data_IF_716802495413
#
_entry.id   IF_716802495413
#
_cell.length_a   1.000
_cell.length_b   1.000
_cell.length_c   1.000
_cell.angle_alpha   90.00
_cell.angle_beta   90.00
_cell.angle_gamma   90.00
#
_symmetry.space_group_name_H-M   'P 1'
#
loop_
_entity.id
_entity.type
_entity.pdbx_description
1 polymer ?
#
# COMPACT_ATOMS: atom_id res chain seq x y z
N UNK A 1 3.33 -28.74 34.36
CA UNK A 1 2.05 -28.19 34.47
C UNK A 1 1.44 -28.83 33.52
N UNK A 2 0.14 -29.52 33.78
CA UNK A 2 -0.68 -30.03 33.03
C UNK A 2 -1.14 -28.86 31.66
N UNK A 3 -0.37 -29.14 30.09
CA UNK A 3 -1.14 -28.32 29.05
C UNK A 3 -2.33 -28.52 28.59
N UNK A 4 -3.78 -27.68 29.22
CA UNK A 4 -4.48 -27.70 28.61
C UNK A 4 -5.27 -26.92 29.30
N UNK A 5 -6.66 -26.50 28.49
CA UNK A 5 -7.97 -25.73 29.22
C UNK A 5 -8.21 -26.63 30.54
N UNK A 6 -8.60 -25.89 31.67
CA UNK A 6 -9.41 -26.57 32.50
C UNK A 6 -10.48 -25.18 32.83
N UNK A 7 -11.64 -25.50 33.15
CA UNK A 7 -12.81 -25.11 34.33
C UNK A 7 -11.86 -24.28 35.34
N UNK A 8 -10.74 -24.42 35.74
CA UNK A 8 -10.13 -23.90 36.91
C UNK A 8 -9.39 -22.91 37.10
N UNK A 9 -8.79 -23.05 35.43
CA UNK A 9 -7.68 -22.30 34.88
C UNK A 9 -8.86 -20.73 34.52
N UNK A 10 -9.67 -21.24 33.48
CA UNK A 10 -10.80 -20.16 33.04
C UNK A 10 -11.68 -19.72 34.09
N UNK A 11 -12.08 -19.98 35.18
CA UNK A 11 -12.61 -19.39 36.46
C UNK A 11 -11.75 -18.46 36.88
N UNK A 12 -10.49 -19.00 36.88
CA UNK A 12 -9.49 -17.98 37.61
C UNK A 12 -9.43 -17.02 36.47
N UNK A 13 -8.80 -17.10 35.31
CA UNK A 13 -8.87 -15.89 34.46
C UNK A 13 -9.89 -14.58 34.69
N UNK A 14 -11.29 -15.72 33.90
CA UNK A 14 -12.61 -14.69 34.16
C UNK A 14 -12.54 -13.65 35.42
N UNK A 15 -12.17 -14.35 36.84
CA UNK A 15 -12.07 -13.90 37.93
C UNK A 15 -10.87 -12.80 37.96
N UNK A 16 -9.88 -12.76 37.26
CA UNK A 16 -9.14 -11.84 37.38
C UNK A 16 -9.43 -10.45 36.20
N UNK A 17 -9.93 -11.24 35.45
CA UNK A 17 -10.74 -9.74 34.02
C UNK A 17 -11.45 -8.94 34.72
N UNK A 18 -12.67 -10.12 35.41
CA UNK A 18 -13.75 -9.16 35.96
C UNK A 18 -13.24 -8.19 37.74
N UNK A 19 -12.23 -8.64 37.67
CA UNK A 19 -11.70 -7.61 39.09
C UNK A 19 -10.67 -5.90 38.39
N UNK A 20 -10.80 -6.01 37.31
CA UNK A 20 -9.59 -5.10 36.17
C UNK A 20 -11.07 -3.88 36.18
N UNK A 21 -11.16 -3.39 36.25
CA UNK A 21 -12.19 -2.28 35.80
C UNK A 21 -11.85 -1.28 34.59
N UNK A 22 -10.86 -1.61 34.03
CA UNK A 22 -10.71 -1.54 32.33
C UNK A 22 -11.39 -2.59 31.54
N UNK A 23 -10.92 -3.48 31.68
CA UNK A 23 -11.42 -4.49 31.35
C UNK A 23 -13.01 -4.71 30.78
N UNK A 24 -13.61 -4.61 31.99
CA UNK A 24 -15.04 -4.51 32.36
C UNK A 24 -15.55 -3.26 31.28
N UNK A 25 -14.72 -2.46 31.49
CA UNK A 25 -15.13 -1.34 30.47
C UNK A 25 -15.18 -1.84 29.16
N UNK A 26 -14.04 -2.13 28.52
CA UNK A 26 -13.44 -2.47 27.19
C UNK A 26 -14.73 -3.72 26.92
N UNK A 27 -15.13 -4.40 27.71
CA UNK A 27 -15.97 -5.79 27.16
C UNK A 27 -17.49 -5.07 27.00
N UNK A 28 -17.92 -3.96 27.94
CA UNK A 28 -19.14 -3.27 27.52
C UNK A 28 -19.41 -2.12 26.94
N UNK A 29 -18.03 -1.66 26.15
CA UNK A 29 -18.46 -0.82 25.10
C UNK A 29 -18.19 -1.72 23.80
N UNK A 30 -17.22 -2.99 23.71
CA UNK A 30 -16.99 -3.11 22.69
C UNK A 30 -17.98 -4.60 22.45
N UNK A 31 -18.81 -5.03 23.31
CA UNK A 31 -20.43 -5.71 22.93
C UNK A 31 -21.24 -5.10 22.10
N UNK A 32 -21.08 -3.64 22.42
CA UNK A 32 -22.20 -2.63 21.58
C UNK A 32 -21.58 -1.80 20.41
N UNK A 33 -20.46 -1.87 20.41
CA UNK A 33 -19.92 -0.62 19.10
C UNK A 33 -18.60 -1.53 18.51
N UNK A 34 -17.98 -1.75 17.42
CA UNK A 34 -17.06 -2.26 16.37
C UNK A 34 -15.54 -1.78 17.44
N UNK A 35 -14.94 -2.65 18.14
CA UNK A 35 -13.66 -2.83 18.71
C UNK A 35 -12.92 -1.48 18.44
N UNK A 36 -12.37 -1.51 17.02
CA UNK A 36 -11.67 -0.58 16.37
C UNK A 36 -12.01 0.61 16.34
N UNK A 37 -13.39 1.40 16.08
CA UNK A 37 -14.11 2.22 16.70
C UNK A 37 -14.14 3.05 18.30
N UNK A 38 -13.82 1.83 18.86
CA UNK A 38 -13.81 2.25 20.35
C UNK A 38 -12.09 2.76 20.62
N UNK A 39 -11.17 1.87 20.05
CA UNK A 39 -9.87 2.02 19.87
C UNK A 39 -9.33 2.99 19.32
N UNK A 40 -9.97 3.99 18.28
CA UNK A 40 -9.79 5.52 17.48
C UNK A 40 -9.53 6.05 18.54
N UNK A 41 -7.91 6.46 17.94
CA UNK A 41 -7.24 7.70 18.90
C UNK A 41 -7.63 8.75 18.32
N UNK A 42 -8.49 9.90 19.24
CA UNK A 42 -9.23 10.73 19.13
C UNK A 42 -8.05 12.07 18.88
N UNK A 43 -6.87 12.09 19.14
CA UNK A 43 -6.39 13.14 18.75
C UNK A 43 -5.20 13.19 17.48
N UNK A 44 -5.12 11.72 17.00
CA UNK A 44 -4.36 11.46 15.73
C UNK A 44 -5.47 11.83 14.88
N UNK A 45 -6.58 11.27 14.74
CA UNK A 45 -7.71 11.98 14.27
C UNK A 45 -7.74 13.53 13.67
N UNK A 46 -7.96 14.25 14.96
CA UNK A 46 -7.45 15.29 15.16
C UNK A 46 -6.10 16.16 14.04
N UNK A 47 -5.13 15.68 14.30
CA UNK A 47 -3.84 16.35 14.06
C UNK A 47 -3.54 15.91 12.79
N UNK A 48 -4.31 15.05 12.17
CA UNK A 48 -4.37 14.90 10.56
C UNK A 48 -5.00 15.80 9.44
N UNK A 49 -3.98 16.46 9.01
CA UNK A 49 -4.79 17.15 7.92
C UNK A 49 -3.51 16.66 6.22
N UNK A 50 -4.80 16.74 5.66
CA UNK A 50 -4.44 16.81 4.18
C UNK A 50 -3.70 17.74 3.54
N UNK A 51 -2.37 18.64 4.17
CA UNK A 51 -1.43 19.82 3.56
C UNK A 51 -0.55 18.68 2.95
N UNK A 52 -0.13 18.87 2.09
CA UNK A 52 1.06 17.98 1.23
C UNK A 52 2.28 19.52 0.78
N UNK A 53 3.70 19.11 1.05
CA UNK A 53 4.49 20.10 0.36
C UNK A 53 4.88 19.81 -0.79
N UNK A 54 5.18 18.65 -1.42
CA UNK A 54 5.63 18.66 -2.33
C UNK A 54 3.95 17.57 -3.41
N UNK A 55 3.62 18.08 -4.21
CA UNK A 55 2.52 16.83 -5.21
C UNK A 55 2.59 17.24 -6.43
N UNK A 56 2.07 16.01 -7.32
CA UNK A 56 2.04 15.46 -8.72
C UNK A 56 1.62 16.82 -9.38
N UNK A 57 1.88 17.43 -10.58
CA UNK A 57 1.02 18.41 -10.59
C UNK A 57 -0.24 18.05 -11.83
N UNK A 58 -0.74 16.95 -11.83
CA UNK A 58 -1.91 16.61 -12.05
C UNK A 58 -2.59 15.23 -11.84
N UNK A 59 -4.13 15.35 -11.29
CA UNK A 59 -4.48 14.40 -10.54
C UNK A 59 -5.68 13.85 -11.23
N UNK A 60 -5.59 12.58 -11.01
CA UNK A 60 -6.73 11.64 -11.64
C UNK A 60 -8.26 12.34 -11.53
N UNK A 61 -9.05 12.52 -12.28
CA UNK A 61 -9.95 12.91 -12.09
C UNK A 61 -11.09 12.62 -13.08
N UNK A 62 -12.24 11.77 -12.74
CA UNK A 62 -12.70 11.60 -11.73
C UNK A 62 -12.25 10.36 -11.06
N UNK A 63 -12.17 10.13 -9.23
CA UNK A 63 -11.90 9.08 -9.20
C UNK A 63 -12.79 8.04 -9.42
N UNK A 64 -11.42 7.18 -9.67
CA UNK A 64 -11.87 5.44 -10.22
C UNK A 64 -12.93 4.56 -9.33
N UNK A 65 -13.62 3.65 -9.59
CA UNK A 65 -14.36 2.53 -8.79
C UNK A 65 -14.22 1.39 -9.90
N UNK A 66 -13.26 0.50 -9.42
CA UNK A 66 -12.86 -0.84 -10.36
C UNK A 66 -13.98 -1.45 -10.73
N UNK A 67 -15.49 -1.75 -10.10
CA UNK A 67 -16.36 -2.35 -10.56
C UNK A 67 -16.06 -3.44 -11.64
N UNK A 68 -16.65 -4.22 -12.84
CA UNK A 68 -16.94 -4.77 -13.76
C UNK A 68 -16.40 -4.76 -14.87
N UNK A 69 -15.89 -5.20 -15.68
CA UNK A 69 -16.04 -4.79 -17.38
C UNK A 69 -16.99 -5.79 -18.24
N UNK A 70 -17.11 -5.39 -20.29
CA UNK A 70 -17.34 -6.18 -21.04
C UNK A 70 -16.13 -6.22 -21.76
N UNK A 71 -16.47 -7.12 -23.13
CA UNK A 71 -15.93 -7.16 -24.10
C UNK A 71 -14.84 -5.86 -24.52
N UNK A 72 -13.26 -5.43 -25.04
CA UNK A 72 -12.80 -4.33 -25.24
C UNK A 72 -13.32 -4.71 -26.95
N UNK A 73 -13.30 -3.25 -27.73
CA UNK A 73 -13.14 -3.34 -29.10
C UNK A 73 -12.24 -3.45 -29.40
N UNK A 74 -11.91 -4.01 -30.84
CA UNK A 74 -10.57 -4.01 -31.82
C UNK A 74 -10.04 -2.66 -31.93
N UNK A 75 -10.95 -1.73 -31.92
CA UNK A 75 -10.53 -0.39 -32.73
C UNK A 75 -11.70 0.26 -31.66
N UNK A 76 -10.99 1.98 -31.76
CA UNK A 76 -11.50 2.99 -30.80
C UNK A 76 -11.69 4.15 -31.59
N UNK A 77 -12.97 4.49 -31.81
CA UNK A 77 -12.77 6.40 -32.51
C UNK A 77 -12.92 7.28 -31.08
N UNK A 78 -12.14 7.57 -30.37
CA UNK A 78 -12.50 8.76 -29.62
C UNK A 78 -12.62 10.03 -29.27
N UNK A 79 -13.68 10.54 -29.18
CA UNK A 79 -14.51 12.04 -29.52
C UNK A 79 -14.48 12.61 -27.90
N UNK A 80 -13.54 13.84 -28.03
CA UNK A 80 -13.56 14.38 -26.37
C UNK A 80 -13.74 15.96 -27.17
N UNK A 81 -13.93 16.68 -25.55
CA UNK A 81 -13.42 17.74 -25.76
C UNK A 81 -12.51 18.76 -24.59
N UNK A 82 -11.55 19.05 -25.11
CA UNK A 82 -10.64 19.91 -24.00
C UNK A 82 -11.19 21.18 -22.89
N UNK A 83 -10.12 21.41 -22.12
CA UNK A 83 -10.64 22.33 -21.06
C UNK A 83 -11.41 23.27 -21.71
N UNK A 84 -10.50 23.87 -22.86
CA UNK A 84 -10.94 24.81 -23.64
C UNK A 84 -12.03 25.04 -24.11
N UNK A 85 -12.53 23.90 -24.33
CA UNK A 85 -13.72 23.19 -24.75
C UNK A 85 -13.97 23.05 -26.45
N UNK A 86 -13.08 22.95 -26.92
CA UNK A 86 -12.95 22.59 -28.67
C UNK A 86 -12.84 21.09 -28.68
N UNK A 87 -13.49 20.88 -30.00
CA UNK A 87 -13.76 19.54 -30.25
C UNK A 87 -12.51 18.67 -30.88
N UNK A 88 -12.12 17.44 -30.18
CA UNK A 88 -10.64 17.02 -30.72
C UNK A 88 -11.51 15.10 -31.18
N UNK A 89 -11.05 14.55 -32.47
CA UNK A 89 -11.07 13.10 -32.06
C UNK A 89 -10.02 12.78 -32.94
N UNK A 90 -9.89 11.35 -32.37
CA UNK A 90 -8.44 10.50 -32.35
C UNK A 90 -9.24 9.31 -32.80
N UNK A 91 -8.77 8.75 -33.88
CA UNK A 91 -9.07 7.28 -34.56
C UNK A 91 -9.29 7.12 -36.22
N UNK A 92 -9.82 6.08 -36.63
CA UNK A 92 -9.66 4.58 -36.23
C UNK A 92 -8.10 4.61 -35.33
N UNK A 93 -7.74 4.19 -34.08
CA UNK A 93 -6.79 3.01 -34.05
C UNK A 93 -6.95 1.98 -33.00
N UNK A 94 -6.06 1.17 -33.38
CA UNK A 94 -5.96 -0.07 -31.98
C UNK A 94 -5.74 0.45 -31.07
N UNK A 95 -6.23 -0.42 -29.54
CA UNK A 95 -5.81 -0.25 -28.52
C UNK A 95 -4.04 0.18 -27.98
N UNK A 96 -3.34 -0.93 -29.16
CA UNK A 96 -2.00 -1.04 -29.05
C UNK A 96 -1.34 -0.25 -29.67
N UNK A 97 -1.42 1.18 -30.90
CA UNK A 97 -1.44 2.32 -31.83
C UNK A 97 -1.70 3.28 -30.59
N UNK A 98 -3.10 3.35 -29.79
CA UNK A 98 -3.26 4.70 -28.54
C UNK A 98 -2.31 4.46 -27.79
N UNK A 99 -1.73 2.86 -27.23
CA UNK A 99 -0.70 3.47 -26.28
C UNK A 99 0.66 3.66 -26.95
N UNK A 100 1.38 2.97 -28.14
CA UNK A 100 2.60 3.25 -28.67
C UNK A 100 2.96 5.00 -28.89
N UNK A 101 1.47 5.72 -29.48
CA UNK A 101 1.83 6.92 -30.34
C UNK A 101 1.57 8.04 -29.51
N UNK A 102 0.78 7.87 -27.90
CA UNK A 102 -0.02 9.02 -27.35
C UNK A 102 0.55 8.79 -25.72
N UNK A 103 0.62 7.28 -25.55
CA UNK A 103 0.94 7.11 -23.70
C UNK A 103 2.33 6.90 -23.37
N UNK A 104 2.89 5.18 -24.38
CA UNK A 104 4.55 5.28 -24.53
C UNK A 104 5.57 6.42 -24.73
N UNK A 105 5.31 7.35 -25.06
CA UNK A 105 6.29 8.27 -24.89
C UNK A 105 6.07 9.13 -23.91
N UNK A 106 5.17 9.25 -22.90
CA UNK A 106 4.82 9.84 -22.23
C UNK A 106 5.07 9.31 -20.59
N UNK A 107 4.42 7.75 -20.72
CA UNK A 107 4.68 7.15 -19.96
C UNK A 107 5.51 5.39 -20.08
N UNK A 108 6.55 5.36 -20.39
CA UNK A 108 6.91 3.69 -21.18
C UNK A 108 6.97 3.02 -19.74
N UNK A 109 5.87 1.64 -19.90
CA UNK A 109 5.66 0.91 -19.10
C UNK A 109 7.00 0.17 -18.83
N UNK A 110 8.09 -0.06 -20.04
CA UNK A 110 9.59 -0.98 -19.74
C UNK A 110 10.15 0.17 -19.00
N UNK A 111 10.37 1.63 -19.05
CA UNK A 111 10.83 1.89 -17.63
C UNK A 111 11.27 2.14 -16.73
N UNK A 112 9.74 1.17 -15.83
CA UNK A 112 9.62 1.49 -14.45
C UNK A 112 10.13 0.37 -14.35
N UNK A 113 11.00 0.25 -13.02
CA UNK A 113 11.20 -0.99 -11.85
C UNK A 113 10.25 -1.20 -11.09
N UNK A 114 10.20 -2.50 -10.98
CA UNK A 114 9.49 -3.02 -9.26
C UNK A 114 10.38 -3.10 -7.94
N UNK A 115 10.60 -1.96 -7.02
CA UNK A 115 11.55 -2.40 -5.95
C UNK A 115 10.52 -3.41 -5.09
N UNK A 116 10.79 -4.20 -4.12
CA UNK A 116 10.12 -4.58 -3.17
C UNK A 116 10.86 -4.16 -1.25
N UNK A 117 10.31 -4.25 -0.47
CA UNK A 117 10.73 -5.12 0.79
C UNK A 117 9.96 -5.99 1.41
N UNK A 118 11.10 -7.44 1.04
CA UNK A 118 10.64 -8.36 2.13
C UNK A 118 11.88 -8.45 2.56
N UNK A 119 12.11 -8.18 4.50
CA UNK A 119 12.60 -8.42 5.38
C UNK A 119 12.64 -9.91 5.94
N UNK A 120 12.47 -10.61 5.67
CA UNK A 120 12.08 -12.17 5.38
C UNK A 120 13.50 -12.29 5.40
N UNK A 121 14.82 -12.92 6.76
CA UNK A 121 15.82 -13.30 6.70
C UNK A 121 16.66 -14.07 5.74
N UNK A 122 15.51 -15.14 5.32
CA UNK A 122 15.93 -15.92 4.53
C UNK A 122 16.01 -14.91 2.89
N UNK A 123 15.94 -14.25 2.62
CA UNK A 123 15.54 -13.10 1.32
C UNK A 123 16.31 -11.98 1.41
N UNK A 124 17.56 -12.04 1.41
CA UNK A 124 18.82 -10.43 1.75
C UNK A 124 18.46 -9.71 0.21
N UNK A 125 18.59 -8.51 0.93
CA UNK A 125 18.75 -7.35 -0.14
C UNK A 125 19.63 -7.10 -1.10
N UNK A 126 19.43 -6.69 -2.61
CA UNK A 126 20.19 -6.72 -3.51
C UNK A 126 20.27 -7.75 -4.41
N UNK A 127 19.34 -8.42 -4.05
CA UNK A 127 18.85 -9.87 -4.96
C UNK A 127 17.41 -9.66 -5.76
N UNK A 128 17.39 -9.98 -6.82
CA UNK A 128 16.14 -10.45 -7.87
C UNK A 128 15.64 -11.42 -7.34
N UNK A 129 14.16 -11.87 -7.02
CA UNK A 129 13.38 -13.23 -6.71
C UNK A 129 12.02 -13.11 -7.88
N UNK A 130 11.48 -14.16 -7.98
CA UNK A 130 10.35 -14.22 -8.90
C UNK A 130 9.62 -15.38 -7.81
N UNK A 131 7.74 -15.20 -8.09
CA UNK A 131 7.10 -16.30 -7.49
C UNK A 131 6.86 -17.00 -8.80
N UNK A 132 6.77 -18.56 -8.08
CA UNK A 132 6.80 -19.54 -9.23
C UNK A 132 5.21 -19.54 -9.49
N UNK A 133 4.76 -19.61 -10.61
CA UNK A 133 3.36 -19.64 -11.29
C UNK A 133 3.20 -17.93 -11.63
N UNK A 134 3.54 -17.33 -10.66
CA UNK A 134 2.48 -15.88 -10.62
C UNK A 134 2.82 -14.98 -12.26
N UNK A 135 2.03 -15.38 -13.20
CA UNK A 135 2.05 -14.36 -14.55
C UNK A 135 0.45 -14.80 -15.27
N UNK A 136 0.62 -14.10 -16.01
CA UNK A 136 -0.79 -13.76 -16.36
C UNK A 136 -0.68 -14.24 -18.32
N UNK A 137 0.39 -14.46 -18.74
CA UNK A 137 0.70 -14.40 -20.13
C UNK A 137 1.48 -15.63 -20.36
N UNK A 138 1.32 -16.68 -20.63
CA UNK A 138 2.09 -17.65 -20.95
C UNK A 138 3.10 -17.61 -22.24
N UNK A 139 4.17 -17.42 -21.68
CA UNK A 139 5.51 -17.36 -22.38
C UNK A 139 5.71 -15.75 -21.99
N UNK A 140 4.99 -15.06 -21.34
CA UNK A 140 5.03 -13.76 -20.88
C UNK A 140 6.45 -13.11 -19.97
N UNK A 141 6.24 -12.01 -19.16
CA UNK A 141 7.44 -11.34 -18.63
C UNK A 141 7.70 -12.17 -17.64
N UNK A 142 8.03 -12.93 -16.54
CA UNK A 142 8.11 -13.31 -15.25
C UNK A 142 7.52 -11.67 -14.25
N UNK A 143 6.99 -12.24 -13.33
CA UNK A 143 7.07 -11.04 -12.25
C UNK A 143 8.66 -10.83 -11.64
N UNK A 144 8.71 -10.05 -11.39
CA UNK A 144 10.51 -10.13 -10.94
C UNK A 144 10.46 -9.10 -9.86
N UNK A 145 11.12 -9.42 -8.48
CA UNK A 145 10.88 -8.20 -6.97
C UNK A 145 12.44 -7.83 -7.10
N UNK A 146 12.71 -7.09 -7.25
CA UNK A 146 14.03 -6.51 -6.89
C UNK A 146 14.07 -6.15 -5.94
N UNK A 147 14.37 -6.80 -4.39
CA UNK A 147 14.52 -6.48 -2.80
C UNK A 147 15.29 -5.04 -2.30
N UNK A 148 14.66 -4.82 -1.69
CA UNK A 148 15.92 -3.43 -1.12
C UNK A 148 15.34 -2.81 0.43
N UNK A 149 16.17 -2.06 0.91
CA UNK A 149 15.73 -1.65 1.75
C UNK A 149 14.68 -0.65 2.04
N UNK A 150 13.97 -0.34 2.71
CA UNK A 150 12.73 0.29 2.59
C UNK A 150 12.76 1.56 2.60
N UNK A 151 13.88 2.54 3.26
CA UNK A 151 14.25 3.62 2.97
C UNK A 151 14.81 3.77 1.44
N UNK A 152 15.47 2.72 0.77
CA UNK A 152 15.72 3.65 -0.66
C UNK A 152 13.72 3.41 -1.33
N UNK A 153 13.12 2.51 -1.20
CA UNK A 153 11.49 2.77 -1.48
C UNK A 153 10.65 3.73 -1.16
N UNK A 154 11.11 4.20 -0.35
CA UNK A 154 10.46 5.97 0.22
C UNK A 154 11.51 6.67 -0.65
N UNK A 155 12.37 7.01 -0.81
CA UNK A 155 13.56 7.83 -1.63
C UNK A 155 13.10 8.11 -3.12
N UNK A 156 12.97 6.66 -3.74
CA UNK A 156 12.79 6.78 -5.33
C UNK A 156 11.91 6.93 -5.27
N UNK A 157 10.55 6.75 -4.83
CA UNK A 157 8.84 6.82 -4.39
C UNK A 157 8.71 8.50 -4.01
N UNK A 158 9.63 9.34 -3.57
CA UNK A 158 9.43 10.62 -3.13
C UNK A 158 10.33 11.58 -4.20
N UNK A 159 11.52 11.24 -4.96
CA UNK A 159 12.35 11.22 -5.93
C UNK A 159 10.87 11.57 -7.35
N UNK A 160 10.35 10.35 -7.39
CA UNK A 160 9.57 10.09 -8.67
C UNK A 160 8.38 11.15 -8.52
N UNK A 161 7.43 11.62 -7.27
CA UNK A 161 6.30 12.63 -6.50
C UNK A 161 7.05 14.21 -6.94
N UNK A 162 8.62 14.49 -6.70
CA UNK A 162 8.88 15.41 -6.92
C UNK A 162 9.20 15.87 -8.21
N UNK A 163 9.54 14.80 -9.13
CA UNK A 163 9.78 15.00 -10.59
C UNK A 163 8.48 14.93 -11.54
N UNK A 164 6.79 15.05 -10.28
CA UNK A 164 5.80 15.00 -11.28
C UNK A 164 4.99 13.74 -11.59
N UNK A 165 5.89 12.82 -10.89
CA UNK A 165 5.09 11.13 -11.26
C UNK A 165 4.62 10.60 -10.40
N UNK A 166 3.45 10.75 -10.53
CA UNK A 166 2.59 9.62 -9.20
C UNK A 166 3.68 7.74 -9.22
N UNK A 167 3.45 7.58 -8.03
CA UNK A 167 4.06 6.05 -8.15
C UNK A 167 2.93 5.50 -7.96
N UNK A 168 2.93 3.92 -8.37
CA UNK A 168 2.30 2.91 -7.89
C UNK A 168 2.56 1.62 -6.81
N UNK A 169 2.33 2.04 -5.93
CA UNK A 169 2.64 0.76 -4.54
C UNK A 169 1.56 -0.14 -4.24
N UNK A 170 1.99 -1.65 -3.56
CA UNK A 170 1.26 -2.32 -3.02
C UNK A 170 1.58 -2.66 -1.78
N UNK A 171 0.74 -3.03 -0.64
CA UNK A 171 0.73 -2.73 0.37
C UNK A 171 -0.86 -3.76 1.24
N UNK A 172 -0.18 -3.91 2.57
CA UNK A 172 -1.52 -4.43 3.67
C UNK A 172 -2.35 -3.49 4.19
N UNK A 173 -3.41 -2.76 2.82
CA UNK A 173 -4.20 -1.83 3.46
C UNK A 173 -5.14 -1.94 4.56
N UNK A 174 -5.28 -2.89 4.70
CA UNK A 174 -6.26 -3.38 6.11
C UNK A 174 -5.53 -2.96 7.34
N UNK A 175 -3.98 -3.26 7.53
CA UNK A 175 -4.05 -2.99 8.65
C UNK A 175 -3.30 -1.74 9.22
N UNK A 176 -4.17 -1.50 10.39
CA UNK A 176 -4.05 -0.20 11.20
C UNK A 176 -4.51 1.31 10.54
N UNK A 177 -5.81 1.03 9.87
CA UNK A 177 -6.30 1.78 8.59
C UNK A 177 -7.58 2.27 9.07
N UNK A 178 -8.45 3.67 9.08
CA UNK A 178 -9.13 3.69 9.19
C UNK A 178 -9.87 4.14 8.17
N UNK A 179 -10.86 3.32 7.70
CA UNK A 179 -11.69 3.30 6.02
C UNK A 179 -11.91 4.34 6.20
N UNK A 180 -13.03 4.97 6.58
CA UNK A 180 -13.87 6.10 6.34
C UNK A 180 -13.65 7.65 6.63
N UNK A 181 -12.31 7.40 7.83
CA UNK A 181 -11.58 8.74 7.63
C UNK A 181 -10.36 8.80 6.68
N UNK A 182 -9.65 7.47 5.72
CA UNK A 182 -9.07 7.52 4.84
C UNK A 182 -7.92 7.92 5.45
N UNK A 183 -7.17 7.31 7.04
CA UNK A 183 -6.26 7.17 7.47
C UNK A 183 -5.56 5.86 7.77
N UNK A 184 -4.27 5.78 7.64
CA UNK A 184 -3.09 4.73 7.24
C UNK A 184 -2.05 5.83 8.51
N UNK A 185 -2.13 4.92 9.52
CA UNK A 185 -1.42 5.61 10.79
C UNK A 185 -1.14 4.48 12.23
N UNK A 186 -0.04 4.11 12.48
CA UNK A 186 0.20 3.20 13.21
C UNK A 186 -0.50 3.47 14.58
N UNK A 187 -0.96 4.75 15.00
CA UNK A 187 -1.29 5.34 16.11
C UNK A 187 -2.95 5.44 16.14
N UNK A 188 -3.19 4.98 14.67
CA UNK A 188 -4.85 5.31 14.53
C UNK A 188 -5.80 4.61 15.44
N UNK A 189 -4.76 3.58 16.19
CA UNK A 189 -5.72 2.88 17.10
C UNK A 189 -4.78 2.60 18.34
N UNK A 190 -5.52 3.28 19.31
CA UNK A 190 -4.70 2.90 20.75
C UNK A 190 -5.52 0.93 21.20
N UNK A 191 -5.10 0.27 21.24
CA UNK A 191 -5.48 -1.37 21.47
C UNK A 191 -4.98 -1.48 23.00
N UNK A 192 -3.92 -0.84 23.40
CA UNK A 192 -3.18 -1.10 24.12
C UNK A 192 -4.44 -0.83 25.39
N UNK A 193 -4.50 0.82 25.48
CA UNK A 193 -5.62 1.17 26.30
C UNK A 193 -6.74 0.76 26.58
N UNK A 194 -7.54 -0.02 25.60
CA UNK A 194 -8.68 -0.75 25.52
C UNK A 194 -8.84 -1.99 26.25
N UNK A 195 -7.85 -2.85 25.62
CA UNK A 195 -7.48 -4.01 25.95
C UNK A 195 -6.36 -4.82 26.89
N UNK A 196 -5.43 -3.53 26.88
CA UNK A 196 -4.18 -3.86 27.76
C UNK A 196 -3.27 -4.65 27.02
N UNK A 197 -3.14 -5.27 25.56
CA UNK A 197 -2.59 -5.59 24.65
C UNK A 197 -1.59 -5.15 23.43
N UNK A 198 -0.55 -4.92 23.13
CA UNK A 198 -0.44 -4.21 22.36
C UNK A 198 -0.61 -5.43 20.56
N UNK A 199 -0.46 -4.95 19.60
CA UNK A 199 -0.66 -5.61 18.45
C UNK A 199 0.18 -5.53 17.52
N UNK A 200 1.06 -4.55 18.08
CA UNK A 200 2.04 -3.96 17.01
C UNK A 200 3.38 -5.14 17.65
N UNK A 201 3.56 -6.13 18.56
CA UNK A 201 4.76 -6.73 18.82
C UNK A 201 5.62 -7.68 18.07
N UNK A 202 4.86 -8.28 16.71
CA UNK A 202 5.71 -8.53 15.36
C UNK A 202 6.29 -7.62 14.59
N UNK A 203 7.60 -8.12 14.20
CA UNK A 203 8.39 -7.42 13.31
C UNK A 203 7.06 -7.54 11.84
N UNK A 204 7.94 -6.54 10.59
CA UNK A 204 7.41 -6.78 9.77
C UNK A 204 7.50 -8.46 9.14
N UNK A 205 8.70 -8.83 9.40
CA UNK A 205 9.37 -10.09 8.71
C UNK A 205 9.05 -11.22 9.02
N UNK A 206 8.57 -11.45 10.53
CA UNK A 206 7.87 -11.99 11.83
C UNK A 206 6.27 -12.04 10.99
N UNK A 207 5.55 -11.00 10.88
CA UNK A 207 4.23 -10.91 10.49
C UNK A 207 4.04 -11.52 9.03
N UNK A 208 5.39 -11.41 8.34
CA UNK A 208 5.06 -12.35 6.78
C UNK A 208 5.21 -13.78 7.01
N UNK A 209 5.85 -14.08 7.77
CA UNK A 209 6.34 -15.58 8.23
C UNK A 209 5.07 -16.23 8.50
N UNK A 210 4.48 -15.91 9.43
CA UNK A 210 3.58 -15.98 10.21
C UNK A 210 1.98 -15.88 9.87
N UNK A 211 2.19 -15.47 8.61
CA UNK A 211 0.78 -15.08 8.06
C UNK A 211 -0.25 -13.87 8.55
N UNK A 212 0.34 -13.14 9.16
CA UNK A 212 -0.45 -12.12 10.08
C UNK A 212 -0.72 -10.95 8.97
N UNK A 213 0.60 -10.74 8.10
CA UNK A 213 0.42 -9.74 7.12
C UNK A 213 1.22 -10.06 5.50
N UNK A 214 0.42 -9.85 4.64
CA UNK A 214 0.49 -9.78 3.27
C UNK A 214 0.31 -8.92 2.39
N UNK A 215 0.90 -8.53 1.34
CA UNK A 215 0.44 -7.61 0.56
C UNK A 215 -1.14 -7.93 0.16
N UNK A 216 -1.70 -6.76 -0.25
CA UNK A 216 -3.34 -7.21 -0.52
C UNK A 216 -3.98 -6.23 -1.31
N UNK A 217 -3.72 -4.85 -2.09
CA UNK A 217 -4.19 -3.88 -2.29
C UNK A 217 -2.94 -3.09 -2.96
N UNK A 218 -3.12 -2.66 -3.97
CA UNK A 218 -2.48 -1.46 -4.90
C UNK A 218 -3.31 -0.39 -5.05
N UNK A 219 -2.48 0.86 -4.93
CA UNK A 219 -2.92 2.47 -4.65
C UNK A 219 -1.88 3.14 -5.32
N UNK A 220 -1.65 4.98 -5.76
CA UNK A 220 -1.13 5.39 -6.15
C UNK A 220 -0.94 6.30 -5.03
N UNK A 221 0.70 7.06 -5.24
CA UNK A 221 1.17 7.57 -3.93
C UNK A 221 1.00 9.40 -5.01
N UNK A 222 1.09 10.46 -4.56
CA UNK A 222 0.54 11.59 -5.01
C UNK A 222 0.93 12.62 -4.62
N UNK A 223 1.33 12.45 -3.26
CA UNK A 223 1.99 14.01 -2.73
C UNK A 223 3.11 13.06 -1.74
N UNK A 224 4.28 13.97 -0.90
CA UNK A 224 4.65 13.52 0.07
C UNK A 224 5.06 15.08 1.12
N UNK A 225 5.58 14.76 2.04
CA UNK A 225 6.15 15.91 3.11
C UNK A 225 7.06 15.90 3.72
N UNK A 226 8.30 16.10 3.41
CA UNK A 226 9.40 16.05 3.96
C UNK A 226 9.69 16.62 5.46
N UNK A 227 10.20 15.83 6.45
CA UNK A 227 10.73 15.80 7.74
C UNK A 227 10.77 17.35 8.30
N UNK A 228 10.59 18.34 8.68
CA UNK A 228 11.10 19.60 9.04
C UNK A 228 12.52 19.29 9.54
N UNK A 229 13.50 20.34 8.96
CA UNK A 229 14.85 19.89 9.11
C UNK A 229 15.28 19.19 9.66
N UNK A 230 15.17 17.89 9.42
CA UNK A 230 15.04 16.23 9.20
C UNK A 230 15.63 15.23 7.63
N UNK A 231 16.25 14.59 7.95
CA UNK A 231 16.18 13.64 6.73
C UNK A 231 15.13 12.72 7.03
N UNK A 232 14.29 12.10 5.79
CA UNK A 232 13.33 11.20 5.89
C UNK A 232 11.92 12.01 5.67
N UNK A 233 10.91 11.54 5.69
CA UNK A 233 9.36 11.77 5.71
C UNK A 233 8.56 11.74 6.34
N UNK A 234 7.51 12.83 6.29
CA UNK A 234 6.49 12.53 7.29
C UNK A 234 5.17 11.76 7.21
N UNK A 235 4.66 12.29 5.89
CA UNK A 235 3.42 11.66 5.74
C UNK A 235 3.27 11.55 3.34
N UNK A 236 2.42 10.86 3.25
CA UNK A 236 2.54 10.37 2.05
C UNK A 236 0.63 10.79 1.75
N UNK A 237 0.29 11.53 0.69
CA UNK A 237 -1.14 11.37 0.01
C UNK A 237 -1.13 10.06 -0.82
N UNK A 238 -1.88 9.68 -0.81
CA UNK A 238 -2.91 8.24 -1.46
C UNK A 238 -3.99 8.36 -2.23
N UNK A 239 -3.61 7.96 -3.76
CA UNK A 239 -4.97 8.15 -4.26
C UNK A 239 -5.55 6.49 -4.58
N UNK A 240 -7.14 6.53 -3.97
CA UNK A 240 -7.31 5.13 -3.80
C UNK A 240 -8.61 5.12 -4.93
N UNK A 241 -8.73 3.47 -6.00
CA UNK A 241 -9.78 3.03 -6.31
C UNK A 241 -11.18 2.85 -5.98
N UNK A 242 -11.67 3.08 -4.83
CA UNK A 242 -12.98 3.23 -3.77
C UNK A 242 -14.17 4.00 -4.22
N UNK A 243 -14.19 5.37 -4.86
CA UNK A 243 -14.79 5.99 -5.53
C UNK A 243 -14.34 7.56 -4.25
N UNK A 244 -15.32 8.62 -4.48
CA UNK A 244 -15.04 9.69 -4.08
C UNK A 244 -15.90 10.07 -2.44
N UNK A 245 -16.51 9.16 -2.29
CA UNK A 245 -17.62 8.71 -1.12
C UNK A 245 -16.99 8.40 0.56
N UNK A 246 -15.34 7.81 0.17
CA UNK A 246 -14.29 7.36 1.45
C UNK A 246 -12.94 8.34 1.20
N UNK A 247 -12.43 8.25 3.01
CA UNK A 247 -11.46 9.23 3.18
C UNK A 247 -11.85 10.30 2.71
N UNK A 248 -10.59 11.35 2.53
CA UNK A 248 -10.67 12.69 1.57
C UNK A 248 -11.28 12.64 0.26
N UNK A 249 -12.21 12.61 -0.25
CA UNK A 249 -12.67 12.56 -1.87
C UNK A 249 -11.95 11.44 -2.53
N UNK A 250 -11.68 10.37 -1.76
CA UNK A 250 -10.91 9.06 -2.76
C UNK A 250 -9.63 9.06 -1.89
N UNK A 251 -9.07 9.96 -1.20
CA UNK A 251 -7.91 9.93 -1.05
C UNK A 251 -7.50 9.81 0.46
N UNK A 252 -6.52 9.30 0.80
CA UNK A 252 -6.24 8.59 1.72
C UNK A 252 -4.64 9.64 2.43
N UNK A 253 -4.49 9.45 3.72
CA UNK A 253 -3.70 10.01 4.08
C UNK A 253 -2.57 9.10 4.78
N UNK A 254 -1.09 8.36 4.70
CA UNK A 254 -0.27 7.65 5.03
C UNK A 254 0.52 7.76 5.30
N UNK A 255 0.92 8.00 6.86
CA UNK A 255 2.40 8.45 7.81
C UNK A 255 3.30 7.46 7.28
N UNK A 256 4.75 7.66 7.57
CA UNK A 256 5.69 7.39 7.19
C UNK A 256 6.31 5.92 7.69
N UNK A 257 5.82 6.28 8.94
CA UNK A 257 6.02 4.81 9.83
C UNK A 257 5.05 4.00 9.47
N UNK A 258 3.85 4.10 9.07
CA UNK A 258 2.82 2.89 7.97
C UNK A 258 3.33 2.82 6.67
N UNK A 259 3.86 3.40 6.25
CA UNK A 259 4.90 3.09 5.16
C UNK A 259 5.90 2.20 5.03
N UNK A 260 6.83 2.41 6.31
CA UNK A 260 7.88 1.14 6.97
C UNK A 260 7.20 -0.15 6.87
N UNK A 261 6.42 -0.25 7.06
CA UNK A 261 5.28 -1.85 8.19
C UNK A 261 4.90 -2.22 7.58
N UNK A 262 3.72 -1.49 6.38
CA UNK A 262 2.56 -2.33 5.81
C UNK A 262 3.00 -1.86 3.88
N UNK A 263 3.81 -1.34 3.77
CA UNK A 263 4.37 -0.56 2.04
C UNK A 263 5.66 -1.81 1.76
N UNK A 264 5.23 -2.71 1.15
CA UNK A 264 5.47 -3.90 0.68
C UNK A 264 6.76 -3.86 -0.73
N UNK A 265 5.75 -2.58 -2.11
CA UNK A 265 6.25 -2.82 -3.14
C UNK A 265 6.04 -1.35 -3.79
N UNK A 266 6.94 -0.86 -4.48
CA UNK A 266 6.64 0.33 -5.27
C UNK A 266 7.46 0.21 -6.23
N UNK A 267 6.66 0.58 -7.55
CA UNK A 267 6.77 1.39 -9.06
C UNK A 267 7.81 2.87 -9.24
N UNK A 268 8.62 2.45 -9.68
CA UNK A 268 9.32 3.89 -10.30
C UNK A 268 10.07 3.79 -11.64
N UNK A 269 10.33 4.73 -12.28
CA UNK A 269 11.13 5.29 -13.36
C UNK A 269 12.24 5.12 -13.00
N UNK A 270 12.99 3.95 -13.70
CA UNK A 270 14.66 3.95 -13.91
C UNK A 270 15.86 5.05 -13.55
N UNK A 271 15.04 6.16 -14.09
CA UNK A 271 16.26 6.83 -13.72
C UNK A 271 15.94 7.63 -12.16
N UNK A 272 15.57 7.35 -11.43
CA UNK A 272 15.36 7.19 -9.92
C UNK A 272 16.54 6.45 -9.60
N UNK A 273 17.05 5.15 -10.01
CA UNK A 273 17.21 4.51 -9.10
C UNK A 273 19.29 4.57 -9.73
N UNK A 274 19.66 4.28 -8.69
CA UNK A 274 21.63 4.34 -8.43
C UNK A 274 21.41 2.60 -9.43
N UNK A 275 22.35 2.78 -9.76
CA UNK A 275 22.98 1.61 -11.19
C UNK A 275 23.47 0.49 -10.54
N UNK A 276 23.41 0.44 -9.45
CA UNK A 276 23.99 -0.83 -8.54
C UNK A 276 22.34 -1.63 -8.26
N UNK A 277 21.48 -1.01 -8.19
CA UNK A 277 19.82 -1.53 -7.62
C UNK A 277 19.49 -1.89 -9.24
N UNK A 278 19.62 -1.34 -10.40
CA UNK A 278 19.69 -1.72 -12.14
C UNK A 278 19.99 -2.61 -11.80
N UNK A 279 21.16 -2.72 -11.90
CA UNK A 279 22.26 -4.45 -11.65
C UNK A 279 21.66 -5.36 -10.91
N UNK A 280 20.80 -5.15 -10.16
CA UNK A 280 20.07 -6.27 -9.69
C UNK A 280 19.28 -7.09 -10.64
N UNK A 281 18.36 -6.29 -11.52
CA UNK A 281 17.68 -6.93 -12.19
C UNK A 281 18.16 -7.83 -13.92
N UNK A 282 19.53 -7.50 -13.95
CA UNK A 282 20.04 -8.52 -14.81
C UNK A 282 20.45 -9.67 -13.59
N UNK A 283 20.34 -10.48 -13.10
CA UNK A 283 20.15 -11.27 -11.76
C UNK A 283 19.81 -12.52 -12.27
N UNK A 284 20.13 -13.80 -12.92
CA UNK A 284 19.22 -14.79 -12.32
C UNK A 284 18.12 -14.81 -10.82
N UNK A 285 16.71 -14.50 -11.28
CA UNK A 285 16.21 -14.53 -9.96
C UNK A 285 15.99 -15.88 -8.95
N UNK A 286 15.84 -15.71 -7.83
CA UNK A 286 15.37 -16.55 -6.82
C UNK A 286 14.12 -17.02 -7.25
N UNK A 287 13.75 -18.04 -7.15
CA UNK A 287 12.34 -18.44 -7.61
C UNK A 287 11.74 -18.54 -5.93
N UNK A 288 10.59 -17.85 -5.30
CA UNK A 288 9.86 -18.44 -4.79
C UNK A 288 8.67 -19.25 -4.63
N UNK A 289 8.22 -19.67 -3.87
CA UNK A 289 7.10 -20.70 -4.23
C UNK A 289 5.66 -20.21 -4.63
N UNK A 290 5.05 -20.95 -4.84
CA UNK A 290 3.67 -20.14 -5.95
C UNK A 290 2.69 -19.43 -4.78
N UNK A 291 2.68 -19.67 -3.39
CA UNK A 291 1.82 -19.34 -2.22
C UNK A 291 2.63 -18.43 -1.31
N UNK A 292 3.56 -17.56 -1.67
CA UNK A 292 4.41 -16.60 -1.09
C UNK A 292 3.79 -15.04 -0.69
N UNK A 293 3.92 -14.87 -0.12
CA UNK A 293 3.39 -13.45 0.67
C UNK A 293 3.37 -12.57 -0.20
N UNK A 294 4.15 -12.52 -0.87
CA UNK A 294 5.07 -11.77 -1.81
C UNK A 294 3.71 -11.34 -3.46
N UNK A 295 3.23 -12.47 -3.74
CA UNK A 295 2.53 -12.77 -4.91
C UNK A 295 1.28 -12.16 -4.85
N UNK A 296 0.80 -11.89 -3.73
CA UNK A 296 -0.62 -11.18 -3.38
C UNK A 296 -0.96 -9.99 -4.19
N UNK A 297 -1.59 -9.70 -4.74
CA UNK A 297 -2.10 -8.42 -4.97
C UNK A 297 -3.81 -8.32 -6.00
N UNK A 298 -4.74 -8.00 -4.79
CA UNK A 298 -6.09 -8.40 -5.74
C UNK A 298 -6.70 -6.56 -5.53
#
# INVERSE_FOLDING_TARGET
MEAGLSQEKVTTFVKRLRTEPRYLLAQNVSTCTDPLEVCLHRQTVQDTVHIFQHSIPTEGKPITNQKNSGSPPDTICWEFRDKEKNFHRMGPLTPQQFYREHVKPLYNMQDKVCLVNDPRPQNPYGKLYSVEFLGNMVDGHNTLYNNQPIQLLKKAAADSIKDGEAVWFGCDVGKHFHSKLGINDMNVFNHDLVFGVSVKNLSKAERLIYGDSLMTHAMILTAVTDKDGKEGYEKWRVENSWGDDRGNKGYLIMTDDWFSEYVYEVVVDKKFLPSEVLDVMQQEPIVLPAWDPMGALA
#
